data_IF_223492850710
#
_entry.id   IF_223492850710
#
_cell.length_a   1.000
_cell.length_b   1.000
_cell.length_c   1.000
_cell.angle_alpha   90.00
_cell.angle_beta   90.00
_cell.angle_gamma   90.00
#
_symmetry.space_group_name_H-M   'P 1'
#
loop_
_entity.id
_entity.type
_entity.pdbx_description
1 polymer ?
#
# COMPACT_ATOMS: atom_id res chain seq x y z
N UNK A 1 20.05 -3.34 -4.78
CA UNK A 1 21.14 -4.07 -3.87
C UNK A 1 20.37 -5.35 -2.94
N UNK A 2 20.84 -6.63 -2.69
CA UNK A 2 20.62 -7.17 -2.12
C UNK A 2 19.82 -6.76 -0.82
N UNK A 3 18.92 -7.39 -0.88
CA UNK A 3 18.02 -6.58 0.90
C UNK A 3 19.45 -7.36 2.26
N UNK A 4 19.90 -7.91 2.31
CA UNK A 4 21.06 -8.21 3.38
C UNK A 4 21.90 -6.74 3.75
N UNK A 5 21.88 -5.76 3.01
CA UNK A 5 22.75 -4.61 3.13
C UNK A 5 21.97 -3.12 4.07
N UNK A 6 20.55 -3.58 4.22
CA UNK A 6 19.82 -2.33 4.52
C UNK A 6 20.04 -2.32 5.70
N UNK A 7 20.98 -0.67 6.81
CA UNK A 7 20.76 -0.77 8.16
C UNK A 7 19.81 0.32 8.24
N UNK A 8 19.27 -0.09 8.71
CA UNK A 8 17.80 1.20 8.91
C UNK A 8 17.76 1.57 10.34
N UNK A 9 18.04 3.31 10.46
CA UNK A 9 17.95 3.97 11.11
C UNK A 9 16.09 4.68 11.47
N UNK A 10 15.71 4.00 12.02
CA UNK A 10 14.11 3.94 12.81
C UNK A 10 14.02 5.92 13.78
N UNK A 11 13.55 6.48 13.48
CA UNK A 11 13.01 7.80 14.19
C UNK A 11 11.48 8.44 13.81
N UNK A 12 10.90 8.00 15.12
CA UNK A 12 9.42 8.44 15.14
C UNK A 12 9.06 9.48 16.20
N UNK A 13 8.08 10.37 15.82
CA UNK A 13 7.75 11.49 16.08
C UNK A 13 5.97 10.55 17.00
N UNK A 14 6.18 10.43 18.32
CA UNK A 14 5.09 9.66 18.58
C UNK A 14 4.01 10.87 18.77
N UNK A 15 4.03 11.92 19.02
CA UNK A 15 2.84 13.05 19.27
C UNK A 15 2.30 12.73 17.90
N UNK A 16 2.87 13.09 17.00
CA UNK A 16 2.24 12.78 15.67
C UNK A 16 1.78 11.44 15.19
N UNK A 17 1.96 10.42 15.30
CA UNK A 17 1.27 9.05 15.51
C UNK A 17 0.08 9.30 16.32
N UNK A 18 0.59 9.45 17.75
CA UNK A 18 -0.52 9.06 18.60
C UNK A 18 -2.23 10.21 18.56
N UNK A 19 -1.53 11.07 17.78
CA UNK A 19 -2.76 11.92 17.47
C UNK A 19 -3.59 11.41 16.38
N UNK A 20 -2.92 11.00 14.91
CA UNK A 20 -3.51 10.54 14.00
C UNK A 20 -4.20 8.82 14.50
N UNK A 21 -3.85 8.09 15.30
CA UNK A 21 -4.62 7.31 15.95
C UNK A 21 -6.18 7.59 16.47
N UNK A 22 -6.24 8.49 17.29
CA UNK A 22 -7.05 8.83 17.85
C UNK A 22 -7.93 9.42 17.25
N UNK A 23 -7.47 10.59 16.08
CA UNK A 23 -8.54 10.93 15.34
C UNK A 23 -9.41 9.47 14.40
N UNK A 24 -8.23 8.70 14.08
CA UNK A 24 -8.93 7.63 13.32
C UNK A 24 -9.53 6.54 14.10
N UNK A 25 -9.80 5.88 15.47
CA UNK A 25 -10.06 5.82 16.39
C UNK A 25 -10.01 4.35 16.64
N UNK A 26 -8.49 4.30 15.91
CA UNK A 26 -7.77 3.00 16.00
C UNK A 26 -6.96 2.45 17.75
N UNK A 27 -6.98 0.97 17.30
CA UNK A 27 -6.82 0.88 19.42
C UNK A 27 -4.82 1.56 19.10
N UNK A 28 -4.65 1.01 20.48
CA UNK A 28 -3.45 1.43 20.68
C UNK A 28 -2.06 0.88 19.74
N UNK A 29 -1.35 2.09 19.92
CA UNK A 29 -0.25 2.02 18.52
C UNK A 29 0.95 0.84 18.96
N UNK A 30 1.08 -0.32 18.43
CA UNK A 30 1.73 -1.40 18.22
C UNK A 30 3.21 -1.00 17.40
N UNK A 31 3.81 -0.80 18.39
CA UNK A 31 5.43 -0.65 17.90
C UNK A 31 6.38 -2.15 17.39
N UNK A 32 5.42 -3.43 17.79
CA UNK A 32 6.26 -4.51 17.13
C UNK A 32 5.88 -4.58 15.36
N UNK A 33 4.46 -4.06 15.29
CA UNK A 33 4.18 -4.22 13.97
C UNK A 33 5.14 -3.56 12.85
N UNK A 34 5.27 -2.12 13.41
CA UNK A 34 6.32 -1.37 12.52
C UNK A 34 7.48 -2.07 12.66
N UNK A 35 8.36 -2.25 13.86
CA UNK A 35 9.68 -3.60 13.98
C UNK A 35 9.70 -4.33 12.65
N UNK A 36 8.88 -5.01 12.76
CA UNK A 36 8.68 -6.72 12.07
C UNK A 36 8.33 -6.33 10.45
N UNK A 37 7.68 -5.11 10.24
CA UNK A 37 7.91 -4.65 8.86
C UNK A 37 9.09 -4.11 8.08
N UNK A 38 9.73 -3.09 9.05
CA UNK A 38 11.24 -2.69 9.37
C UNK A 38 12.44 -4.00 9.05
N UNK A 39 12.18 -4.82 9.83
CA UNK A 39 13.05 -6.30 9.65
C UNK A 39 12.86 -6.68 8.62
N UNK A 40 11.89 -6.90 7.76
CA UNK A 40 11.86 -7.61 6.41
C UNK A 40 12.70 -6.83 5.82
N UNK A 41 13.17 -5.19 5.91
CA UNK A 41 14.00 -4.55 4.54
C UNK A 41 15.25 -4.19 5.31
N UNK A 42 15.82 -4.69 6.24
CA UNK A 42 16.97 -5.00 6.75
C UNK A 42 17.22 -4.69 7.93
N UNK A 43 18.59 -4.51 8.42
CA UNK A 43 18.90 -4.52 9.81
C UNK A 43 18.68 -2.71 10.55
N UNK A 44 17.56 -2.88 11.63
CA UNK A 44 17.20 -1.67 12.51
C UNK A 44 18.53 -1.51 13.56
N UNK A 45 19.40 -0.31 13.05
CA UNK A 45 20.79 -0.48 13.90
C UNK A 45 20.19 1.19 15.33
N UNK A 46 19.59 1.89 14.65
CA UNK A 46 19.37 3.01 15.47
C UNK A 46 18.14 3.48 15.83
N UNK A 47 17.17 3.60 16.60
CA UNK A 47 15.94 3.56 17.18
C UNK A 47 15.63 4.53 18.15
N UNK A 48 14.78 5.78 17.83
CA UNK A 48 14.54 6.57 18.26
C UNK A 48 13.19 7.06 18.22
N UNK A 49 12.76 7.21 19.46
CA UNK A 49 10.97 8.17 19.52
C UNK A 49 11.11 9.56 20.40
N UNK A 50 10.10 10.16 20.07
CA UNK A 50 10.71 11.41 20.36
C UNK A 50 9.36 12.23 20.65
N UNK A 51 9.21 12.23 22.15
CA UNK A 51 7.69 13.10 22.66
C UNK A 51 7.72 13.60 23.65
N UNK A 52 6.85 13.86 24.45
CA UNK A 52 6.41 14.50 25.92
C UNK A 52 5.91 13.06 26.67
N UNK A 53 7.31 12.09 27.14
CA UNK A 53 6.78 10.87 27.78
C UNK A 53 5.95 11.14 29.30
N UNK A 54 5.82 12.27 29.72
CA UNK A 54 5.30 12.59 30.83
C UNK A 54 3.86 12.55 30.35
N UNK A 55 3.14 12.43 29.09
CA UNK A 55 1.63 12.03 28.59
C UNK A 55 1.43 10.85 28.09
N UNK A 56 2.71 10.08 27.30
CA UNK A 56 2.41 9.26 27.08
C UNK A 56 3.50 7.85 28.33
N UNK A 57 3.10 7.34 29.15
CA UNK A 57 3.94 6.77 30.23
C UNK A 57 3.00 5.08 29.97
N UNK A 58 2.27 5.06 29.29
CA UNK A 58 1.63 3.86 28.84
C UNK A 58 2.42 2.96 27.77
N UNK A 59 3.29 4.20 27.36
CA UNK A 59 3.63 3.75 25.92
C UNK A 59 5.56 3.35 26.14
N UNK A 60 6.09 3.85 27.41
CA UNK A 60 7.69 3.75 27.80
C UNK A 60 7.51 2.11 28.04
N UNK A 61 7.28 1.53 28.59
CA UNK A 61 7.52 -0.34 28.86
C UNK A 61 7.54 -0.56 27.50
N UNK A 62 6.65 -0.85 26.30
CA UNK A 62 7.00 -1.39 25.24
C UNK A 62 7.73 -0.75 24.08
N UNK A 63 8.22 0.26 24.35
CA UNK A 63 9.38 0.70 23.58
C UNK A 63 11.00 0.57 24.23
N UNK A 64 10.52 0.66 25.45
CA UNK A 64 11.59 0.22 26.31
C UNK A 64 12.02 -1.38 25.94
N UNK A 65 11.37 -2.05 25.78
CA UNK A 65 11.30 -3.40 25.73
C UNK A 65 11.56 -3.79 24.30
N UNK A 66 10.64 -2.73 23.57
CA UNK A 66 11.78 -2.99 21.66
C UNK A 66 13.06 -1.97 21.53
N UNK A 67 14.07 -1.85 22.75
CA UNK A 67 15.04 -1.17 22.44
C UNK A 67 14.94 -0.24 22.10
N UNK A 68 14.23 0.90 21.98
CA UNK A 68 13.73 2.32 21.51
C UNK A 68 14.64 3.01 22.67
N UNK A 69 15.35 3.99 21.81
CA UNK A 69 15.99 5.26 22.88
C UNK A 69 14.41 6.42 23.12
N UNK A 70 14.30 6.88 24.33
CA UNK A 70 13.25 7.88 24.40
C UNK A 70 13.88 8.86 24.45
N UNK A 71 13.37 9.73 23.62
CA UNK A 71 14.04 11.24 23.66
C UNK A 71 12.99 11.86 24.40
N UNK A 72 12.96 12.71 25.49
CA UNK A 72 11.90 13.13 26.19
C UNK A 72 12.03 14.69 25.67
N UNK A 73 10.93 15.46 25.11
CA UNK A 73 10.42 16.36 24.90
C UNK A 73 9.52 17.78 25.60
N UNK A 74 9.64 17.80 26.88
CA UNK A 74 8.67 18.64 27.80
C UNK A 74 8.07 19.45 27.08
N UNK A 75 6.49 19.86 26.83
CA UNK A 75 5.60 20.97 25.79
C UNK A 75 6.04 21.74 27.26
N UNK A 76 6.66 22.79 26.90
CA UNK A 76 6.28 24.58 28.11
C UNK A 76 5.43 24.88 27.49
N UNK A 77 4.63 25.42 28.47
CA UNK A 77 3.13 25.80 28.83
C UNK A 77 2.89 27.09 27.62
N UNK A 78 4.17 27.72 26.46
CA UNK A 78 3.75 28.85 25.49
C UNK A 78 4.10 28.57 24.10
N UNK A 79 4.93 27.41 23.78
CA UNK A 79 5.59 26.80 22.58
C UNK A 79 6.21 25.91 22.41
N UNK A 80 5.65 24.63 22.55
CA UNK A 80 6.18 23.39 22.93
C UNK A 80 5.66 22.51 21.16
N UNK A 81 5.35 22.95 20.38
CA UNK A 81 5.24 22.05 18.84
C UNK A 81 6.14 21.57 18.21
N UNK A 82 6.38 22.17 17.55
CA UNK A 82 8.00 22.75 17.19
C UNK A 82 9.47 21.64 17.57
N UNK A 83 9.59 21.76 18.78
CA UNK A 83 10.21 21.24 19.56
C UNK A 83 10.75 19.55 19.27
N UNK A 84 9.81 19.40 19.13
CA UNK A 84 10.31 17.35 19.11
C UNK A 84 10.75 17.06 17.80
N UNK A 85 10.20 18.00 16.48
CA UNK A 85 10.34 17.95 14.97
C UNK A 85 11.83 18.25 14.66
N UNK A 86 11.86 19.30 15.39
CA UNK A 86 13.57 20.22 14.90
C UNK A 86 14.55 19.14 16.14
N UNK A 87 14.06 18.43 16.71
CA UNK A 87 15.07 17.63 17.29
C UNK A 87 15.15 16.63 16.81
N UNK A 88 14.29 15.79 16.31
CA UNK A 88 14.38 14.66 15.57
C UNK A 88 14.86 14.77 14.03
N UNK A 89 14.86 16.02 13.40
CA UNK A 89 15.60 16.40 12.32
C UNK A 89 16.73 16.55 12.58
N UNK A 90 17.26 17.37 13.42
CA UNK A 90 18.84 17.44 13.64
C UNK A 90 19.21 16.16 13.95
N UNK A 91 18.78 15.63 15.10
CA UNK A 91 19.27 13.99 15.69
C UNK A 91 19.42 13.18 13.84
N UNK A 92 18.47 12.74 13.23
CA UNK A 92 18.40 12.16 11.70
C UNK A 92 19.96 13.05 10.57
N UNK A 93 19.58 14.40 10.76
CA UNK A 93 20.90 14.85 9.72
C UNK A 93 22.02 14.29 10.10
N UNK A 94 22.29 14.61 11.40
CA UNK A 94 23.33 14.50 12.49
C UNK A 94 24.55 12.76 12.28
N UNK A 95 23.08 12.06 12.30
CA UNK A 95 23.51 10.04 12.05
C UNK A 95 23.96 10.11 10.59
N UNK A 96 23.29 10.88 9.95
CA UNK A 96 23.54 10.52 8.41
C UNK A 96 24.58 11.17 7.66
N UNK A 97 25.00 12.32 8.32
CA UNK A 97 26.61 12.62 8.39
C UNK A 97 27.67 11.63 9.09
N UNK A 98 27.29 11.51 10.04
CA UNK A 98 28.12 10.82 10.98
C UNK A 98 28.55 9.52 10.51
N UNK A 99 27.53 8.48 10.38
CA UNK A 99 27.43 7.01 9.74
C UNK A 99 26.75 7.00 8.98
N UNK A 100 28.10 6.76 7.68
CA UNK A 100 27.62 6.40 6.54
C UNK A 100 27.08 5.10 6.07
N UNK A 101 27.17 4.42 6.63
CA UNK A 101 26.76 3.15 7.24
C UNK A 101 25.14 2.71 7.21
N UNK A 102 24.68 3.57 7.56
CA UNK A 102 23.23 3.50 7.60
C UNK A 102 22.42 4.38 6.04
N UNK A 103 22.01 3.18 5.75
CA UNK A 103 21.32 4.00 4.10
C UNK A 103 20.38 3.98 3.71
N UNK A 104 19.62 3.67 4.88
CA UNK A 104 17.82 3.73 4.71
C UNK A 104 17.39 4.43 6.44
N UNK A 105 16.30 5.26 6.12
CA UNK A 105 15.75 6.14 7.29
C UNK A 105 14.39 6.11 7.41
N UNK A 106 13.98 5.56 8.01
CA UNK A 106 12.41 5.22 8.42
C UNK A 106 11.65 6.60 9.40
N UNK A 107 11.00 7.11 8.59
CA UNK A 107 10.59 8.16 9.94
C UNK A 107 8.80 7.51 9.99
N UNK A 108 8.53 7.41 11.27
CA UNK A 108 7.15 7.18 12.24
C UNK A 108 6.88 8.74 11.70
N UNK A 109 6.40 9.46 11.13
CA UNK A 109 5.28 10.77 10.89
C UNK A 109 4.61 10.84 9.44
N UNK A 110 3.03 11.93 9.67
CA UNK A 110 2.17 12.06 8.80
C UNK A 110 2.52 13.60 8.24
N UNK A 111 3.40 14.41 9.00
CA UNK A 111 3.31 15.19 8.89
C UNK A 111 4.15 15.74 7.69
N UNK A 112 3.76 16.37 7.12
CA UNK A 112 4.52 17.77 5.16
C UNK A 112 5.76 18.24 6.12
N UNK A 113 6.10 18.63 7.70
CA UNK A 113 6.85 19.62 8.01
C UNK A 113 8.07 18.59 7.71
N UNK A 114 8.24 17.67 7.22
CA UNK A 114 9.47 16.67 7.69
C UNK A 114 9.84 16.46 5.92
N UNK A 115 9.16 17.37 5.71
CA UNK A 115 9.52 17.05 3.93
C UNK A 115 10.69 17.02 3.16
N UNK A 116 11.20 18.63 3.69
CA UNK A 116 12.56 19.19 3.67
C UNK A 116 13.54 18.15 4.47
N UNK A 117 13.67 17.48 5.14
CA UNK A 117 14.76 16.32 6.00
C UNK A 117 14.57 15.14 5.05
N UNK A 118 13.57 14.86 4.30
CA UNK A 118 13.43 13.91 3.55
C UNK A 118 13.97 13.76 2.16
N UNK A 119 14.07 15.54 2.01
CA UNK A 119 14.87 16.13 0.68
C UNK A 119 15.94 15.98 1.00
N UNK A 120 16.59 16.39 2.01
CA UNK A 120 17.73 16.27 2.28
C UNK A 120 18.76 14.93 2.55
N UNK A 121 17.84 14.21 2.90
CA UNK A 121 18.74 12.51 3.35
C UNK A 121 18.60 11.96 1.80
N UNK A 122 16.96 12.30 0.88
CA UNK A 122 17.50 11.52 -0.48
C UNK A 122 18.84 12.25 -1.03
N UNK A 123 18.94 13.51 -1.12
CA UNK A 123 20.06 14.43 -1.53
C UNK A 123 21.46 13.64 -1.05
N UNK A 124 21.75 12.93 0.39
CA UNK A 124 22.66 12.18 0.49
C UNK A 124 22.47 10.92 0.12
N UNK A 125 21.96 10.03 -0.90
CA UNK A 125 22.07 8.81 -1.28
C UNK A 125 21.35 8.21 -0.52
N UNK A 126 20.45 8.44 0.45
CA UNK A 126 19.37 7.82 1.66
C UNK A 126 18.33 7.09 1.06
N UNK A 127 18.14 6.02 1.17
CA UNK A 127 16.66 5.53 1.17
C UNK A 127 15.58 5.87 2.05
N UNK A 128 14.39 7.11 1.62
CA UNK A 128 13.51 7.25 3.05
C UNK A 128 12.09 6.55 3.18
N UNK A 129 11.93 5.96 3.80
CA UNK A 129 10.69 5.09 3.96
C UNK A 129 9.88 5.85 5.20
N UNK A 130 8.56 6.26 5.22
CA UNK A 130 8.03 6.62 5.95
C UNK A 130 7.13 5.74 6.48
N UNK A 131 6.61 6.05 7.65
CA UNK A 131 4.75 5.74 8.24
C UNK A 131 4.24 5.93 9.25
N UNK A 132 2.59 6.21 8.65
CA UNK A 132 2.31 7.23 9.52
C UNK A 132 0.78 6.67 9.28
N UNK A 133 -0.57 7.64 9.61
CA UNK A 133 -1.77 7.16 9.65
C UNK A 133 -2.11 7.61 8.52
N UNK A 134 -3.13 6.70 7.92
CA UNK A 134 -3.84 7.54 6.46
C UNK A 134 -4.33 8.69 6.51
N UNK A 135 -5.29 8.63 7.17
CA UNK A 135 -6.04 10.20 7.74
C UNK A 135 -5.48 11.35 8.30
N UNK A 136 -4.26 11.41 8.72
CA UNK A 136 -3.01 12.20 9.05
C UNK A 136 -2.00 11.95 8.76
N UNK A 137 -2.02 11.53 7.22
CA UNK A 137 -0.67 11.61 6.36
C UNK A 137 -1.10 12.80 5.17
N UNK A 138 0.31 13.66 4.82
CA UNK A 138 -0.09 14.42 4.13
C UNK A 138 0.41 14.05 2.78
N UNK A 139 0.24 14.31 1.32
CA UNK A 139 0.42 13.82 0.07
C UNK A 139 1.90 14.33 0.10
N UNK A 140 1.49 15.40 0.05
CA UNK A 140 3.11 16.00 -0.19
C UNK A 140 4.56 15.22 0.65
N UNK A 141 4.61 14.59 2.11
CA UNK A 141 5.26 13.46 2.44
C UNK A 141 5.37 12.25 1.72
N UNK A 142 4.53 11.81 1.44
CA UNK A 142 3.70 10.78 0.80
C UNK A 142 5.13 10.62 -0.50
N UNK A 143 4.56 11.41 -1.33
CA UNK A 143 5.12 11.55 -2.88
C UNK A 143 6.78 12.30 -2.66
N UNK A 144 7.63 12.45 -1.20
CA UNK A 144 8.80 12.76 -1.13
C UNK A 144 9.47 11.63 -0.89
N UNK A 145 8.67 10.54 -0.05
CA UNK A 145 9.64 9.67 0.46
C UNK A 145 9.39 8.27 -0.98
N UNK A 146 10.31 7.57 -0.59
CA UNK A 146 10.99 6.19 -1.41
C UNK A 146 10.04 5.21 -1.54
N UNK A 147 9.08 5.27 -0.27
CA UNK A 147 8.21 4.21 0.06
C UNK A 147 7.50 4.73 1.47
N UNK A 148 6.25 4.59 1.51
CA UNK A 148 5.02 5.06 2.48
C UNK A 148 4.48 4.05 2.86
N UNK A 149 4.23 3.65 4.61
CA UNK A 149 3.61 2.55 4.71
C UNK A 149 2.55 3.18 5.61
N UNK A 150 1.15 2.82 5.61
CA UNK A 150 0.31 2.91 6.49
C UNK A 150 0.08 2.19 7.93
N UNK A 151 0.29 2.70 8.81
CA UNK A 151 -0.17 1.72 10.16
C UNK A 151 -1.63 1.08 9.78
N UNK A 152 -2.33 1.42 9.30
CA UNK A 152 -3.64 0.66 9.29
C UNK A 152 -3.61 -0.48 7.98
N UNK A 153 -2.30 -0.33 7.32
CA UNK A 153 -2.34 -1.65 6.52
C UNK A 153 -1.05 -2.67 7.21
N UNK A 154 0.02 -2.31 8.41
CA UNK A 154 0.35 -3.37 9.11
C UNK A 154 -0.51 -3.62 9.90
N UNK A 155 -1.34 -3.18 11.00
CA UNK A 155 -2.39 -3.76 11.67
C UNK A 155 -3.17 -4.88 11.01
N UNK A 156 -4.16 -4.48 9.37
CA UNK A 156 -4.36 -5.24 8.65
C UNK A 156 -3.85 -6.31 8.19
N UNK A 157 -2.33 -6.23 8.41
CA UNK A 157 -1.43 -7.30 7.52
C UNK A 157 -1.15 -8.22 8.91
N UNK A 158 -1.11 -7.95 10.09
CA UNK A 158 -1.16 -9.08 11.52
C UNK A 158 -2.65 -9.23 12.07
N UNK A 159 -3.55 -8.57 11.45
CA UNK A 159 -4.84 -8.85 11.53
C UNK A 159 -5.61 -9.90 11.08
N UNK A 160 -4.65 -10.36 9.58
CA UNK A 160 -4.53 -11.64 8.57
C UNK A 160 -4.61 -12.64 9.54
N UNK A 161 -4.26 -12.50 11.06
CA UNK A 161 -5.19 -13.57 11.26
C UNK A 161 -6.27 -14.00 10.83
N UNK A 162 -6.75 -14.69 9.93
CA UNK A 162 -7.92 -15.34 9.80
C UNK A 162 -8.82 -15.70 10.73
N UNK A 163 -9.64 -15.70 11.09
CA UNK A 163 -10.71 -15.41 12.18
C UNK A 163 -10.56 -17.10 12.59
N UNK A 164 -9.87 -17.87 13.15
CA UNK A 164 -9.82 -18.98 13.20
C UNK A 164 -9.89 -19.49 14.74
N UNK A 165 -10.02 -18.15 15.60
CA UNK A 165 -10.24 -18.46 16.87
C UNK A 165 -12.11 -18.99 16.82
N UNK A 166 -12.32 -20.72 17.53
CA UNK A 166 -13.56 -20.87 16.97
C UNK A 166 -13.27 -21.94 16.48
N UNK A 167 -12.83 -22.10 15.03
CA UNK A 167 -12.61 -23.15 14.59
C UNK A 167 -11.96 -24.42 14.50
N UNK A 168 -12.38 -25.45 14.55
CA UNK A 168 -11.45 -26.81 14.67
C UNK A 168 -10.22 -27.00 14.22
N UNK A 169 -9.09 -27.58 14.48
CA UNK A 169 -7.84 -27.48 14.45
C UNK A 169 -7.25 -27.51 12.79
N UNK A 170 -7.46 -28.83 12.33
CA UNK A 170 -7.80 -29.00 10.79
C UNK A 170 -8.78 -28.10 9.61
N UNK A 171 -9.38 -27.16 9.75
CA UNK A 171 -10.09 -26.15 9.17
C UNK A 171 -8.89 -24.22 9.71
N UNK A 172 -8.39 -24.58 10.42
CA UNK A 172 -7.28 -23.46 11.12
C UNK A 172 -6.09 -23.74 9.84
N UNK A 173 -5.38 -25.47 10.16
CA UNK A 173 -4.36 -25.35 9.40
C UNK A 173 -4.58 -25.06 7.50
N UNK A 174 -5.63 -25.64 7.35
CA UNK A 174 -6.60 -25.39 6.00
C UNK A 174 -6.72 -23.84 5.47
N UNK A 175 -7.09 -23.28 6.30
CA UNK A 175 -7.00 -21.93 5.86
C UNK A 175 -5.77 -20.70 5.95
N UNK A 176 -5.12 -21.05 6.74
CA UNK A 176 -4.01 -20.62 7.14
C UNK A 176 -3.20 -20.92 5.88
N UNK A 177 -3.11 -21.90 5.31
CA UNK A 177 -2.60 -22.24 3.93
C UNK A 177 -2.67 -21.82 2.68
N UNK A 178 -4.56 -21.49 2.64
CA UNK A 178 -4.84 -21.12 1.79
C UNK A 178 -4.68 -19.41 1.70
N UNK A 179 -4.97 -18.86 2.76
CA UNK A 179 -3.78 -17.60 3.38
C UNK A 179 -2.69 -17.37 2.72
N UNK A 180 -1.74 -17.90 3.03
CA UNK A 180 -0.18 -18.58 2.75
C UNK A 180 -0.07 -18.36 1.46
N UNK A 181 -1.26 -19.04 0.19
CA UNK A 181 -1.22 -19.29 -1.30
C UNK A 181 -1.40 -17.40 -1.85
N UNK A 182 -2.88 -17.02 -1.03
CA UNK A 182 -2.90 -15.73 -1.75
C UNK A 182 -1.81 -15.00 -1.59
N UNK A 183 -1.61 -14.74 0.11
CA UNK A 183 -0.26 -13.62 -0.11
C UNK A 183 0.96 -13.69 -0.62
N UNK A 184 1.00 -15.12 -1.11
CA UNK A 184 2.34 -15.38 -2.15
C UNK A 184 1.99 -14.79 -3.91
N UNK A 185 0.84 -15.00 -4.27
CA UNK A 185 0.25 -14.42 -5.15
C UNK A 185 0.13 -13.25 -5.53
N UNK A 186 -0.28 -12.36 -4.62
CA UNK A 186 -0.27 -10.79 -4.25
C UNK A 186 1.24 -10.55 -4.34
N UNK A 187 1.94 -11.00 -3.87
CA UNK A 187 3.99 -10.81 -4.34
C UNK A 187 4.48 -11.07 -5.28
N UNK A 188 3.33 -11.68 -6.20
CA UNK A 188 3.80 -12.01 -7.39
C UNK A 188 3.43 -10.71 -8.21
N UNK A 189 2.13 -9.90 -7.84
CA UNK A 189 2.00 -8.97 -8.82
C UNK A 189 0.79 -9.62 -9.84
N UNK A 190 0.06 -10.57 -9.45
CA UNK A 190 -1.33 -10.91 -9.75
C UNK A 190 -2.33 -10.15 -9.06
N UNK A 191 -2.97 -9.35 -10.01
CA UNK A 191 -4.02 -8.59 -9.69
C UNK A 191 -5.44 -9.65 -9.70
N UNK A 192 -5.50 -10.81 -10.79
CA UNK A 192 -6.35 -11.44 -10.08
C UNK A 192 -6.38 -13.04 -10.12
N UNK A 193 -6.91 -13.16 -9.05
CA UNK A 193 -6.53 -14.76 -8.69
C UNK A 193 -7.96 -15.93 -8.69
N UNK A 194 -7.53 -16.99 -9.52
CA UNK A 194 -8.15 -18.15 -9.64
C UNK A 194 -8.15 -18.99 -8.94
N UNK A 195 -9.14 -19.44 -8.44
CA UNK A 195 -9.29 -20.59 -7.40
C UNK A 195 -8.04 -21.71 -7.97
N UNK A 196 -7.99 -22.11 -9.10
CA UNK A 196 -7.34 -23.21 -9.72
C UNK A 196 -5.65 -22.56 -9.27
N UNK A 197 -5.62 -21.27 -9.58
CA UNK A 197 -3.99 -21.04 -9.50
C UNK A 197 -3.59 -21.00 -7.71
N UNK A 198 -4.90 -20.43 -7.16
CA UNK A 198 -4.63 -20.77 -5.30
C UNK A 198 -4.20 -22.04 -4.99
N UNK A 199 -5.18 -23.23 -6.15
CA UNK A 199 -5.04 -24.79 -5.29
C UNK A 199 -3.41 -24.87 -5.73
N UNK A 200 -3.19 -24.50 -7.17
CA UNK A 200 -2.03 -24.95 -7.14
C UNK A 200 -0.78 -24.70 -6.86
N UNK A 201 -1.16 -23.23 -6.08
CA UNK A 201 -0.48 -22.55 -5.23
C UNK A 201 0.13 -22.99 -3.89
N UNK A 202 -1.46 -23.44 -3.42
CA UNK A 202 -1.13 -24.42 -2.14
C UNK A 202 -0.41 -25.94 -2.14
N UNK A 203 -1.20 -26.63 -3.44
CA UNK A 203 -0.28 -27.36 -3.33
C UNK A 203 1.53 -27.96 -3.98
N UNK A 204 1.66 -26.34 -3.80
CA UNK A 204 3.36 -26.24 -4.37
C UNK A 204 3.97 -25.88 -3.11
N UNK A 205 3.10 -25.48 -2.03
CA UNK A 205 3.82 -25.02 -0.67
C UNK A 205 3.42 -26.42 -0.21
N UNK A 206 2.50 -27.17 -0.02
CA UNK A 206 2.04 -28.11 0.62
C UNK A 206 1.65 -29.73 -0.33
N UNK A 207 2.37 -30.48 -0.73
CA UNK A 207 2.49 -31.40 -1.95
C UNK A 207 1.47 -32.27 -1.34
N UNK A 208 0.89 -32.48 -0.04
CA UNK A 208 0.03 -33.03 0.45
C UNK A 208 -1.62 -32.84 0.60
N UNK A 209 -1.30 -31.69 -0.11
CA UNK A 209 -2.43 -30.88 0.19
C UNK A 209 -3.67 -31.38 -0.76
N UNK A 210 -5.00 -31.82 0.38
CA UNK A 210 -6.35 -32.33 -0.25
C UNK A 210 -7.50 -32.30 0.19
N UNK A 211 -8.27 -31.17 -0.39
CA UNK A 211 -9.60 -30.62 0.07
C UNK A 211 -10.32 -31.92 0.86
N UNK A 212 -10.72 -33.27 0.33
CA UNK A 212 -11.12 -34.03 0.89
C UNK A 212 -10.84 -34.17 2.24
N UNK A 213 -9.30 -33.90 2.64
CA UNK A 213 -8.88 -34.25 3.90
C UNK A 213 -8.77 -33.17 5.04
N UNK A 214 -9.02 -32.27 4.76
CA UNK A 214 -9.59 -31.18 5.25
C UNK A 214 -11.74 -31.34 5.47
N UNK A 215 -12.36 -32.06 4.86
CA UNK A 215 -13.59 -32.15 4.55
C UNK A 215 -14.64 -31.41 3.99
N UNK A 216 -13.77 -31.15 2.70
CA UNK A 216 -14.93 -30.50 1.59
C UNK A 216 -14.82 -31.30 0.29
N UNK A 217 -15.78 -31.56 0.06
CA UNK A 217 -16.47 -32.58 -1.24
C UNK A 217 -15.52 -31.62 -2.73
N UNK A 218 -14.76 -30.64 -2.69
CA UNK A 218 -14.51 -29.75 -3.87
C UNK A 218 -13.99 -28.41 -3.46
N UNK A 219 -13.05 -28.17 -4.19
CA UNK A 219 -11.80 -26.98 -3.82
C UNK A 219 -12.56 -25.72 -3.64
N UNK A 220 -14.10 -25.55 -4.74
CA UNK A 220 -15.09 -24.83 -4.38
C UNK A 220 -15.75 -24.48 -3.61
N UNK A 221 -16.17 -25.62 -2.59
CA UNK A 221 -16.48 -25.52 -1.51
C UNK A 221 -15.86 -25.18 -0.17
N UNK A 222 -14.20 -25.56 -0.40
CA UNK A 222 -13.15 -24.97 0.58
C UNK A 222 -13.64 -23.41 0.58
N UNK A 223 -13.67 -22.69 -0.50
CA UNK A 223 -13.56 -21.39 -1.12
C UNK A 223 -15.13 -20.62 -0.32
N UNK A 224 -15.79 -21.50 -1.04
CA UNK A 224 -17.36 -20.88 -0.09
C UNK A 224 -17.15 -20.92 1.54
N UNK A 225 -16.94 -21.65 1.78
CA UNK A 225 -16.60 -22.19 3.58
C UNK A 225 -15.89 -21.19 4.06
N UNK A 226 -14.55 -20.22 3.35
CA UNK A 226 -13.70 -19.65 3.45
C UNK A 226 -14.26 -18.17 3.24
N UNK A 227 -15.00 -17.93 2.29
CA UNK A 227 -16.27 -16.80 1.87
C UNK A 227 -17.33 -16.60 3.56
N UNK A 228 -17.74 -18.01 3.91
CA UNK A 228 -18.80 -17.92 4.93
C UNK A 228 -18.15 -17.38 6.02
N UNK A 229 -16.54 -17.30 6.53
CA UNK A 229 -16.06 -17.33 7.90
C UNK A 229 -15.27 -15.81 7.64
N UNK A 230 -15.60 -15.01 6.66
CA UNK A 230 -15.16 -13.81 6.22
C UNK A 230 -13.61 -13.68 5.46
N UNK A 231 -12.85 -14.90 5.13
CA UNK A 231 -11.81 -14.99 4.90
C UNK A 231 -11.22 -14.30 3.57
N UNK A 232 -12.01 -14.91 2.65
CA UNK A 232 -12.09 -14.33 1.18
C UNK A 232 -13.36 -13.59 0.78
N UNK A 233 -13.86 -12.30 -0.26
CA UNK A 233 -14.81 -12.46 -0.71
C UNK A 233 -14.69 -13.31 -2.48
N UNK A 234 -15.37 -14.08 -2.66
CA UNK A 234 -15.40 -14.63 -4.07
C UNK A 234 -16.62 -14.16 -4.90
N UNK A 235 -15.63 -13.38 -6.44
CA UNK A 235 -17.12 -13.78 -7.39
C UNK A 235 -16.89 -14.52 -8.38
N UNK A 236 -18.09 -15.33 -8.91
CA UNK A 236 -18.50 -15.85 -9.82
C UNK A 236 -18.24 -15.26 -11.03
N UNK A 237 -17.47 -15.55 -12.01
CA UNK A 237 -17.54 -15.57 -13.09
C UNK A 237 -18.45 -16.27 -14.23
N UNK A 238 -19.33 -15.11 -14.76
CA UNK A 238 -20.74 -15.58 -15.45
C UNK A 238 -20.48 -15.90 -16.69
N UNK A 239 -18.80 -16.40 -17.30
CA UNK A 239 -18.96 -16.64 -18.60
C UNK A 239 -18.46 -18.32 -18.38
N UNK A 240 -17.50 -18.37 -17.49
CA UNK A 240 -16.98 -19.66 -17.29
C UNK A 240 -17.54 -20.30 -15.93
N UNK A 241 -18.18 -20.01 -14.86
CA UNK A 241 -18.78 -20.47 -13.69
C UNK A 241 -17.43 -20.50 -12.31
N UNK A 242 -16.51 -20.40 -13.02
CA UNK A 242 -15.40 -20.60 -12.23
C UNK A 242 -14.68 -18.93 -10.97
N UNK A 243 -14.60 -19.53 -9.97
CA UNK A 243 -14.32 -18.83 -8.61
C UNK A 243 -13.03 -17.78 -8.48
N UNK A 244 -13.35 -16.25 -8.78
CA UNK A 244 -12.58 -15.54 -8.71
C UNK A 244 -12.36 -15.18 -7.59
N UNK A 245 -11.15 -14.79 -6.42
CA UNK A 245 -11.03 -14.58 -5.32
C UNK A 245 -10.99 -12.67 -6.08
N UNK A 246 -12.25 -11.83 -5.83
CA UNK A 246 -12.25 -10.64 -5.76
C UNK A 246 -12.47 -9.69 -4.91
N UNK A 247 -11.69 -10.27 -3.48
CA UNK A 247 -11.32 -9.65 -2.50
C UNK A 247 -10.72 -10.74 -1.65
N UNK A 248 -9.14 -10.24 -0.93
CA UNK A 248 -8.85 -10.97 0.43
C UNK A 248 -9.59 -9.91 1.60
N UNK A 249 -10.82 -10.10 1.85
CA UNK A 249 -11.46 -9.40 3.01
C UNK A 249 -9.80 -9.52 4.20
N UNK A 250 -8.80 -8.38 4.04
CA UNK A 250 -8.20 -8.15 5.18
C UNK A 250 -8.87 -7.16 6.13
N UNK A 251 -10.20 -7.04 6.39
CA UNK A 251 -10.68 -6.13 7.03
C UNK A 251 -11.01 -5.11 6.40
N UNK A 252 -11.03 -4.78 4.97
CA UNK A 252 -10.96 -4.24 3.91
C UNK A 252 -12.73 -3.62 3.27
N UNK A 253 -13.33 -2.75 4.84
CA UNK A 253 -14.39 -2.23 3.84
C UNK A 253 -14.29 -1.37 3.17
N UNK A 254 -13.95 -1.39 1.39
CA UNK A 254 -14.21 -0.46 0.41
C UNK A 254 -14.57 -1.29 -0.44
N UNK A 255 -16.06 -0.50 -0.88
CA UNK A 255 -16.88 -1.37 -1.75
C UNK A 255 -16.20 -1.01 -3.62
N UNK A 256 -15.65 -1.87 -4.01
CA UNK A 256 -15.76 -1.84 -4.97
C UNK A 256 -17.05 -1.73 -6.67
N UNK A 257 -17.20 -0.82 -6.63
CA UNK A 257 -18.52 -0.83 -8.20
C UNK A 257 -18.09 0.84 -8.75
N UNK A 258 -17.41 1.78 -9.63
CA UNK A 258 -18.24 0.36 -11.49
C UNK A 258 -17.15 0.91 -11.98
N UNK A 259 -16.34 -0.34 -13.09
CA UNK A 259 -15.91 -0.15 -13.74
C UNK A 259 -16.98 -1.22 -14.68
N UNK A 260 -18.10 -0.10 -15.99
CA UNK A 260 -18.52 -0.45 -16.71
C UNK A 260 -17.72 -1.53 -18.22
N UNK A 261 -18.41 -2.81 -18.42
CA UNK A 261 -17.92 -3.12 -20.00
C UNK A 261 -18.02 -2.75 -20.57
N UNK A 262 -16.94 -2.28 -21.68
CA UNK A 262 -16.88 -2.21 -23.18
C UNK A 262 -17.78 -3.59 -23.80
N UNK A 263 -18.84 -2.94 -24.46
CA UNK A 263 -18.63 -3.95 -26.04
C UNK A 263 -20.67 -3.76 -26.43
N UNK A 264 -20.50 -3.08 -27.64
CA UNK A 264 -21.87 -2.84 -28.85
C UNK A 264 -22.26 -1.66 -29.52
N UNK A 265 -21.55 -1.35 -30.09
CA UNK A 265 -21.78 -0.36 -31.51
C UNK A 265 -23.28 -1.20 -32.25
N UNK A 266 -24.22 -1.04 -32.10
CA UNK A 266 -25.24 -0.80 -33.21
C UNK A 266 -26.10 0.10 -33.28
N UNK A 267 -26.08 0.42 -34.46
CA UNK A 267 -26.90 0.55 -35.13
C UNK A 267 -27.54 1.97 -35.43
N UNK A 268 -26.81 2.78 -36.05
CA UNK A 268 -27.06 4.40 -36.10
C UNK A 268 -28.01 4.59 -37.47
N UNK A 269 -29.66 4.36 -37.46
CA UNK A 269 -30.91 4.63 -38.94
C UNK A 269 -30.08 5.78 -39.09
N UNK A 270 -30.48 6.09 -40.16
CA UNK A 270 -30.46 7.94 -41.00
C UNK A 270 -31.40 8.77 -40.97
N UNK A 271 -31.35 9.54 -40.59
CA UNK A 271 -32.81 10.54 -40.87
C UNK A 271 -33.44 10.80 -42.21
N UNK A 272 -34.60 10.63 -42.45
CA UNK A 272 -35.63 11.13 -43.39
C UNK A 272 -34.56 12.40 -44.45
N UNK A 273 -34.95 12.00 -45.59
CA UNK A 273 -34.83 13.23 -46.37
C UNK A 273 -36.21 14.17 -46.53
N UNK A 274 -36.01 15.68 -47.01
CA UNK A 274 -36.66 16.54 -48.02
C UNK A 274 -36.74 16.93 -49.04
N UNK A 275 -38.03 16.42 -49.27
CA UNK A 275 -38.01 16.55 -50.96
C UNK A 275 -38.12 17.45 -51.72
N UNK A 276 -37.23 17.52 -52.79
CA UNK A 276 -37.40 18.34 -54.27
C UNK A 276 -37.69 19.90 -53.69
N UNK A 277 -36.64 20.84 -53.97
CA UNK A 277 -36.62 21.17 -55.51
C UNK A 277 -35.72 22.09 -56.28
N UNK A 278 -34.98 21.94 -57.43
CA UNK A 278 -34.93 23.22 -58.19
C UNK A 278 -33.19 24.28 -58.66
N UNK A 279 -32.65 23.51 -59.21
CA UNK A 279 -32.19 24.18 -60.76
C UNK A 279 -30.91 24.96 -61.10
N UNK A 280 -30.12 24.33 -61.83
CA UNK A 280 -28.90 25.43 -62.50
C UNK A 280 -27.88 26.10 -61.81
N UNK A 281 -26.68 26.31 -62.21
CA UNK A 281 -25.99 26.11 -63.52
C UNK A 281 -24.46 26.37 -63.70
N UNK A 282 -23.69 25.63 -63.77
CA UNK A 282 -22.12 26.06 -65.13
C UNK A 282 -21.19 26.41 -64.08
N UNK A 283 -19.93 25.45 -64.31
CA UNK A 283 -18.83 26.35 -65.33
C UNK A 283 -18.14 27.23 -64.44
N UNK A 284 -16.46 27.06 -64.45
CA UNK A 284 -15.74 26.92 -65.79
C UNK A 284 -14.08 26.69 -64.77
N UNK A 285 -13.32 25.59 -65.05
CA UNK A 285 -12.00 25.03 -65.75
C UNK A 285 -11.06 26.04 -65.25
N UNK A 286 -10.18 25.93 -65.32
CA UNK A 286 -8.43 26.35 -64.96
C UNK A 286 -7.54 26.76 -65.84
N UNK A 287 -6.45 27.45 -66.11
CA UNK A 287 -4.84 26.72 -65.43
C UNK A 287 -3.86 27.31 -65.53
N UNK A 288 -2.68 26.83 -64.49
CA UNK A 288 -1.20 26.76 -65.19
C UNK A 288 -0.32 28.33 -64.66
N UNK A 289 0.72 28.10 -64.22
CA UNK A 289 1.92 27.54 -64.72
C UNK A 289 3.18 27.87 -63.78
N UNK A 290 4.40 26.83 -63.16
CA UNK A 290 5.38 26.48 -62.27
C UNK A 290 6.62 27.94 -62.83
N UNK A 291 7.67 27.78 -62.73
CA UNK A 291 8.78 27.94 -61.29
C UNK A 291 9.53 29.03 -60.87
N UNK A 292 10.69 28.56 -60.43
CA UNK A 292 12.04 28.72 -60.44
C UNK A 292 12.33 30.15 -59.39
N UNK A 293 12.99 30.23 -57.78
CA UNK A 293 14.63 29.09 -57.84
C UNK A 293 15.52 29.92 -56.72
N UNK A 294 15.82 29.27 -55.53
CA UNK A 294 17.09 29.14 -55.33
C UNK A 294 17.65 29.97 -54.49
N UNK A 295 18.51 29.53 -53.41
CA UNK A 295 19.56 29.75 -52.36
C UNK A 295 19.30 31.25 -51.68
N UNK A 296 20.00 31.07 -50.48
CA UNK A 296 21.37 29.79 -50.00
C UNK A 296 22.17 29.80 -48.51
N UNK A 297 22.39 29.06 -48.26
CA UNK A 297 23.69 29.46 -47.20
C UNK A 297 23.50 30.07 -45.69
N UNK A 298 24.06 28.95 -44.69
CA UNK A 298 24.89 29.36 -43.44
C UNK A 298 24.14 29.25 -42.34
#
# INVERSE_FOLDING_TARGET
>A
MPLEDHKIALFIDFENIALGLKDAHFANFDIQLVLARLLEKGKVVVRRAYADWERYQSYKRAFHEAAIELIDIPLKKYSGKNSADIRMVVDALDLCYAKEHVTTFALGTGDSDFSPLVSKLRENDKYVMAFGVKNSSSELLISNCDEFVYYEDLVRSQQAVVPLEGLPKKKRECFTLLVDAIKALTRDGKEVLWGSMIKQTMQRKRPEFNEEYFGYSSFSKLLEDAESHQIVKLRRDQRSGTYVVAGFDTGSGETEAEAAPAESAAEEKPPEKPRRSRRRSRKTAPPATAPTGSEGTS
#
